data_IF_967053177114
#
_entry.id   IF_967053177114
#
_cell.length_a   1.000
_cell.length_b   1.000
_cell.length_c   1.000
_cell.angle_alpha   90.00
_cell.angle_beta   90.00
_cell.angle_gamma   90.00
#
_symmetry.space_group_name_H-M   'P 1'
#
loop_
_entity.id
_entity.type
_entity.pdbx_description
1 polymer ?
#
# COMPACT_ATOMS: atom_id res chain seq x y z
N UNK A 1 -70.15 13.52 -16.14
CA UNK A 1 -69.02 13.69 -15.02
C UNK A 1 -67.94 13.73 -15.27
N UNK A 2 -67.50 15.08 -16.17
CA UNK A 2 -65.64 15.04 -15.94
C UNK A 2 -65.14 15.59 -15.52
N UNK A 3 -64.42 14.28 -14.84
CA UNK A 3 -63.18 14.32 -13.60
C UNK A 3 -62.04 15.17 -14.27
N UNK A 4 -62.24 16.46 -13.90
CA UNK A 4 -61.04 17.21 -14.09
C UNK A 4 -59.70 16.72 -13.21
N UNK A 5 -58.97 15.75 -14.06
CA UNK A 5 -57.96 15.22 -13.36
C UNK A 5 -57.01 16.58 -13.21
N UNK A 6 -56.99 17.26 -11.80
CA UNK A 6 -55.23 18.22 -11.75
C UNK A 6 -53.88 17.45 -12.53
N UNK A 7 -53.82 17.89 -13.70
CA UNK A 7 -53.01 17.44 -14.41
C UNK A 7 -51.20 18.05 -13.86
N UNK A 8 -51.66 18.94 -13.44
CA UNK A 8 -50.36 19.64 -12.96
C UNK A 8 -50.12 18.94 -11.70
N UNK A 9 -50.68 18.62 -10.63
CA UNK A 9 -50.12 17.80 -9.56
C UNK A 9 -50.07 16.31 -9.64
N UNK A 10 -50.91 15.82 -10.95
CA UNK A 10 -50.14 14.50 -11.08
C UNK A 10 -48.29 14.63 -11.94
N UNK A 11 -48.15 15.88 -12.99
CA UNK A 11 -46.63 15.79 -13.31
C UNK A 11 -45.77 16.61 -12.16
N UNK A 12 -46.43 17.03 -11.04
CA UNK A 12 -45.80 17.56 -9.87
C UNK A 12 -44.90 16.52 -9.25
N UNK A 13 -45.97 15.33 -8.81
CA UNK A 13 -45.82 14.15 -8.09
C UNK A 13 -44.89 13.23 -8.91
N UNK A 14 -44.54 13.09 -10.25
CA UNK A 14 -44.44 12.19 -11.12
C UNK A 14 -42.69 12.88 -10.73
N UNK A 15 -42.06 14.16 -10.80
CA UNK A 15 -41.20 15.35 -11.15
C UNK A 15 -40.76 14.86 -9.57
N UNK A 16 -40.91 14.89 -8.63
CA UNK A 16 -40.59 14.54 -7.25
C UNK A 16 -40.54 13.42 -6.85
N UNK A 17 -40.94 12.31 -7.88
CA UNK A 17 -40.86 10.85 -7.70
C UNK A 17 -39.14 10.54 -8.54
N UNK A 18 -39.45 11.54 -9.16
CA UNK A 18 -37.98 11.21 -10.03
C UNK A 18 -36.56 11.21 -9.51
N UNK A 19 -36.99 12.76 -9.02
CA UNK A 19 -36.11 13.34 -8.01
C UNK A 19 -35.61 12.88 -6.89
N UNK A 20 -36.56 11.93 -6.13
CA UNK A 20 -36.72 11.29 -5.21
C UNK A 20 -35.34 9.96 -5.40
N UNK A 21 -35.70 9.36 -6.53
CA UNK A 21 -35.17 8.30 -7.14
C UNK A 21 -33.48 8.12 -7.45
N UNK A 22 -33.53 9.57 -8.24
CA UNK A 22 -32.16 9.74 -8.20
C UNK A 22 -31.35 10.10 -7.20
N UNK A 23 -31.88 10.85 -5.99
CA UNK A 23 -31.53 11.10 -4.96
C UNK A 23 -30.60 10.41 -4.00
N UNK A 24 -31.62 8.98 -4.18
CA UNK A 24 -31.82 7.81 -3.33
C UNK A 24 -30.68 7.04 -4.27
N UNK A 25 -30.77 6.88 -5.49
CA UNK A 25 -29.74 6.08 -5.98
C UNK A 25 -28.05 6.79 -5.74
N UNK A 26 -28.01 8.23 -5.84
CA UNK A 26 -26.74 8.08 -5.61
C UNK A 26 -26.03 8.07 -4.17
N UNK A 27 -27.30 8.55 -3.02
CA UNK A 27 -26.98 8.46 -1.96
C UNK A 27 -26.52 7.08 -1.15
N UNK A 28 -27.36 5.74 -1.80
CA UNK A 28 -27.20 4.13 -2.18
C UNK A 28 -25.57 3.77 -2.63
N UNK A 29 -24.83 4.82 -3.77
CA UNK A 29 -24.17 4.14 -4.63
C UNK A 29 -22.94 4.69 -3.92
N UNK A 30 -23.14 6.06 -2.99
CA UNK A 30 -21.78 6.06 -2.28
C UNK A 30 -21.65 5.54 -1.32
N UNK A 31 -22.71 5.13 -0.57
CA UNK A 31 -22.48 4.06 0.84
C UNK A 31 -21.76 2.60 0.36
N UNK A 32 -21.77 1.80 -1.05
CA UNK A 32 -21.49 1.09 -1.02
C UNK A 32 -19.89 1.12 -2.01
N UNK A 33 -19.11 2.33 -2.46
CA UNK A 33 -18.23 2.54 -2.68
C UNK A 33 -17.06 3.03 -1.39
N UNK A 34 -17.63 3.57 -0.38
CA UNK A 34 -16.74 3.63 0.98
C UNK A 34 -16.55 2.37 1.65
N UNK A 35 -17.32 0.78 1.49
CA UNK A 35 -16.91 -0.20 1.90
C UNK A 35 -15.94 -0.97 1.50
N UNK A 36 -15.50 -0.58 -0.05
CA UNK A 36 -14.96 -1.23 -0.90
C UNK A 36 -13.03 -1.28 -0.36
N UNK A 37 -13.11 -0.31 0.09
CA UNK A 37 -11.67 -0.09 0.15
C UNK A 37 -11.47 0.72 1.07
N UNK A 38 -9.84 0.31 1.69
CA UNK A 38 -9.28 1.11 2.59
C UNK A 38 -8.18 2.12 2.78
N UNK A 39 -8.03 3.49 2.98
CA UNK A 39 -7.09 3.80 2.70
C UNK A 39 -5.61 3.47 3.85
N UNK A 40 -4.87 3.85 3.18
CA UNK A 40 -3.37 3.97 4.51
C UNK A 40 -2.47 4.96 3.94
N UNK A 41 -1.65 5.30 4.85
CA UNK A 41 -0.21 6.09 4.15
C UNK A 41 0.59 4.92 4.55
N UNK A 42 1.82 5.46 3.82
CA UNK A 42 2.92 4.95 4.12
C UNK A 42 3.73 5.87 4.09
N UNK A 43 5.15 6.09 5.05
CA UNK A 43 6.32 7.04 4.41
C UNK A 43 7.66 6.29 4.28
N UNK A 44 8.12 6.56 3.27
CA UNK A 44 9.38 6.15 2.46
C UNK A 44 10.37 7.31 2.69
N UNK A 45 11.86 6.47 2.42
CA UNK A 45 12.95 7.32 2.28
C UNK A 45 13.09 7.52 0.71
N UNK A 46 12.99 6.57 0.01
CA UNK A 46 13.20 6.70 -1.24
C UNK A 46 11.86 6.25 -1.49
N UNK A 47 11.59 6.74 -3.43
CA UNK A 47 10.49 6.02 -4.09
C UNK A 47 10.81 6.31 -5.55
N UNK A 48 11.76 5.24 -6.04
CA UNK A 48 12.50 4.89 -6.77
C UNK A 48 11.23 3.67 -7.89
N UNK A 49 10.78 4.53 -8.78
CA UNK A 49 9.68 3.37 -10.02
C UNK A 49 8.47 3.82 -9.50
N UNK A 50 8.13 4.29 -8.33
CA UNK A 50 6.92 4.01 -7.64
C UNK A 50 5.80 5.30 -8.02
N UNK A 51 5.08 5.01 -8.98
CA UNK A 51 3.94 6.01 -9.27
C UNK A 51 2.14 6.07 -8.73
N UNK A 52 1.40 7.08 -9.42
CA UNK A 52 0.32 6.90 -8.69
C UNK A 52 0.17 5.82 -10.14
N UNK A 53 -1.07 5.26 -9.30
CA UNK A 53 -1.73 3.89 -10.00
C UNK A 53 -0.79 2.97 -9.93
N UNK A 54 0.37 2.62 -9.51
CA UNK A 54 1.57 1.32 -9.00
C UNK A 54 0.96 0.57 -8.25
N UNK A 55 0.86 -0.95 -8.97
CA UNK A 55 0.12 -2.40 -7.72
C UNK A 55 0.60 -2.08 -6.13
N UNK A 56 -0.52 -1.81 -5.39
CA UNK A 56 -0.53 -2.54 -4.09
C UNK A 56 -0.43 -3.91 -4.21
N UNK A 57 0.56 -4.86 -3.53
CA UNK A 57 0.32 -6.32 -2.97
C UNK A 57 0.69 -6.42 -1.58
N UNK A 58 -0.57 -7.36 -1.45
CA UNK A 58 -0.55 -8.39 0.23
C UNK A 58 -0.22 -9.85 0.01
N UNK A 59 1.15 -10.13 0.43
CA UNK A 59 1.77 -11.19 0.33
C UNK A 59 2.03 -12.37 -1.31
N UNK A 60 2.11 -11.09 -1.96
CA UNK A 60 2.68 -11.03 -3.56
C UNK A 60 1.04 -11.03 -4.08
N UNK A 61 0.12 -11.13 -3.63
CA UNK A 61 -1.53 -11.19 -4.10
C UNK A 61 -1.92 -9.55 -4.44
N UNK A 62 -2.24 -9.15 -5.49
CA UNK A 62 -2.18 -7.73 -5.87
C UNK A 62 -4.26 -7.37 -5.23
N UNK A 63 -3.97 -6.43 -4.34
CA UNK A 63 -5.15 -5.90 -3.62
C UNK A 63 -5.52 -4.59 -3.97
N UNK A 64 -4.57 -3.69 -4.65
CA UNK A 64 -4.93 -2.57 -4.60
C UNK A 64 -4.06 -2.17 -5.09
N UNK A 65 -4.24 -0.05 -4.99
CA UNK A 65 -3.52 0.53 -5.79
C UNK A 65 -2.55 1.91 -5.57
N UNK A 66 -1.58 2.56 -5.56
CA UNK A 66 -1.06 3.46 -4.94
C UNK A 66 -2.02 4.96 -5.49
N UNK A 67 -2.32 5.83 -4.83
CA UNK A 67 -3.73 7.22 -4.80
C UNK A 67 -2.65 8.22 -4.97
N UNK A 68 -1.81 8.66 -4.09
CA UNK A 68 -0.83 9.95 -4.54
C UNK A 68 0.36 9.32 -3.91
N UNK A 69 1.47 9.74 -4.38
CA UNK A 69 2.69 9.92 -3.97
C UNK A 69 3.20 11.63 -4.02
N UNK A 70 3.31 12.08 -2.50
CA UNK A 70 3.85 13.63 -2.47
C UNK A 70 4.58 13.38 -1.26
N UNK A 71 5.36 14.74 -1.44
CA UNK A 71 6.37 15.20 -0.18
C UNK A 71 5.83 15.15 0.94
N UNK A 72 6.41 14.44 2.21
CA UNK A 72 5.83 14.70 3.68
C UNK A 72 5.43 16.12 3.90
N UNK A 73 4.16 16.11 4.64
CA UNK A 73 4.36 17.53 5.09
C UNK A 73 4.87 17.76 6.42
N UNK A 74 5.93 16.54 6.61
CA UNK A 74 6.86 17.22 7.84
C UNK A 74 7.73 17.91 7.64
N UNK A 75 8.62 18.13 6.91
CA UNK A 75 9.78 18.59 6.06
C UNK A 75 10.86 18.05 6.22
N UNK A 76 10.68 16.52 6.68
CA UNK A 76 11.81 15.31 6.95
C UNK A 76 12.66 14.72 5.80
N UNK A 77 12.10 15.32 4.70
CA UNK A 77 12.76 14.63 3.48
C UNK A 77 12.00 13.50 2.83
N UNK A 78 10.64 12.84 3.91
CA UNK A 78 10.28 11.68 3.24
C UNK A 78 8.87 11.47 2.49
N UNK A 79 8.62 10.78 1.76
CA UNK A 79 7.96 10.48 0.84
C UNK A 79 6.08 10.38 1.40
N UNK A 80 5.59 11.24 1.37
CA UNK A 80 4.06 10.31 1.99
C UNK A 80 3.20 9.34 0.81
N UNK A 81 3.12 8.36 0.77
CA UNK A 81 2.61 7.27 -0.18
C UNK A 81 0.80 6.99 0.23
N UNK A 82 0.15 7.43 -0.31
CA UNK A 82 -1.37 7.21 -0.41
C UNK A 82 -1.59 5.66 -0.71
N UNK A 83 -2.15 4.23 -0.49
CA UNK A 83 -2.50 3.02 -0.59
C UNK A 83 -4.10 3.23 -0.58
N UNK A 84 -4.63 2.85 -1.59
CA UNK A 84 -6.01 2.35 -1.67
C UNK A 84 -6.01 0.51 -1.35
N UNK A 85 -6.67 0.38 -0.85
CA UNK A 85 -6.54 -1.63 -0.75
C UNK A 85 -7.82 -1.93 -0.18
N UNK A 86 -8.26 -3.13 -0.68
CA UNK A 86 -9.58 -3.82 -0.62
C UNK A 86 -9.38 -3.92 1.06
N UNK A 87 -11.00 -3.40 1.12
CA UNK A 87 -11.41 -3.67 2.62
C UNK A 87 -11.02 -5.05 3.22
N UNK A 88 -11.27 -6.13 2.62
CA UNK A 88 -11.48 -7.51 2.62
C UNK A 88 -9.64 -7.63 3.26
N UNK A 89 -8.94 -6.95 2.99
CA UNK A 89 -7.50 -7.18 3.35
C UNK A 89 -6.40 -6.97 4.72
N UNK A 90 -6.32 -7.97 5.20
CA UNK A 90 -6.28 -8.23 6.95
C UNK A 90 -5.02 -7.43 6.98
N UNK A 91 -4.55 -6.26 7.00
CA UNK A 91 -3.69 -5.41 7.36
C UNK A 91 -3.96 -5.17 8.70
N UNK A 92 -3.01 -5.71 9.33
CA UNK A 92 -2.37 -6.00 10.89
C UNK A 92 -1.60 -4.46 11.41
N UNK A 93 -1.49 -4.58 12.96
CA UNK A 93 -0.67 -3.60 13.38
C UNK A 93 1.19 -4.32 13.14
N UNK A 94 1.44 -5.21 12.63
CA UNK A 94 3.01 -5.51 12.63
C UNK A 94 3.02 -5.97 10.71
N UNK A 95 2.05 -5.51 9.82
CA UNK A 95 2.16 -5.72 8.62
C UNK A 95 3.62 -4.18 8.35
N UNK A 96 4.29 -4.72 7.49
CA UNK A 96 5.17 -3.54 6.81
C UNK A 96 5.12 -3.67 5.32
N UNK A 97 5.18 -2.16 5.09
CA UNK A 97 4.72 -1.69 3.67
C UNK A 97 6.43 -1.77 3.39
N UNK A 98 6.97 -2.28 1.98
CA UNK A 98 7.99 -2.20 1.17
C UNK A 98 7.92 -1.72 0.13
N UNK A 99 8.58 -1.41 -0.62
CA UNK A 99 9.13 -0.82 -1.92
C UNK A 99 9.78 -2.09 -2.46
N UNK A 100 9.34 -2.88 -3.75
CA UNK A 100 9.55 -3.87 -4.34
C UNK A 100 9.77 -3.77 -5.82
N UNK A 101 10.55 -4.03 -6.49
CA UNK A 101 10.61 -3.97 -8.01
C UNK A 101 10.34 -5.39 -9.05
N UNK A 102 9.59 -5.15 -9.91
CA UNK A 102 9.09 -5.87 -10.42
C UNK A 102 9.96 -6.47 -11.71
N UNK A 103 10.70 -7.14 -11.79
CA UNK A 103 11.98 -7.29 -12.49
C UNK A 103 12.85 -6.64 -12.98
N UNK A 104 13.54 -6.27 -13.81
CA UNK A 104 14.27 -5.67 -14.57
C UNK A 104 13.80 -4.33 -15.07
N UNK A 105 12.79 -4.16 -15.33
CA UNK A 105 12.44 -2.81 -16.27
C UNK A 105 11.89 -1.92 -15.18
N UNK A 106 12.53 -1.79 -14.17
CA UNK A 106 11.97 -0.66 -13.16
C UNK A 106 10.78 -0.27 -12.69
N UNK A 107 9.62 -1.05 -12.95
CA UNK A 107 8.34 -0.39 -12.61
C UNK A 107 8.79 -1.31 -11.22
N UNK A 108 8.25 -0.27 -10.16
CA UNK A 108 7.67 -0.91 -8.54
C UNK A 108 6.37 -1.11 -8.24
N UNK A 109 6.22 -1.56 -7.37
CA UNK A 109 4.86 -1.97 -6.50
C UNK A 109 5.08 -2.12 -5.11
N UNK A 110 4.18 -1.20 -4.48
CA UNK A 110 4.15 -1.79 -2.84
C UNK A 110 4.07 -2.99 -2.32
N UNK A 111 4.87 -3.48 -1.52
CA UNK A 111 4.31 -4.80 -0.98
C UNK A 111 4.16 -5.15 0.88
N UNK A 112 3.08 -5.35 0.90
CA UNK A 112 2.39 -5.23 2.39
C UNK A 112 2.44 -6.71 2.76
N UNK A 113 3.46 -6.50 3.92
CA UNK A 113 3.40 -7.96 4.91
C UNK A 113 2.31 -8.39 5.31
N UNK A 114 1.72 -9.65 5.47
CA UNK A 114 1.07 -10.24 6.44
C UNK A 114 0.36 -9.98 8.20
N UNK A 115 1.63 -9.59 8.65
CA UNK A 115 2.11 -9.42 9.81
C UNK A 115 1.48 -10.63 10.93
N UNK A 116 1.41 -11.14 12.05
CA UNK A 116 1.24 -12.02 12.82
C UNK A 116 -0.37 -12.52 13.21
N UNK A 117 -1.07 -13.47 13.10
CA UNK A 117 -2.20 -13.61 13.11
C UNK A 117 -2.74 -13.09 14.12
N UNK A 118 -2.03 -13.49 15.20
CA UNK A 118 -2.50 -12.83 16.90
C UNK A 118 -2.66 -11.19 16.59
N UNK A 119 -2.02 -10.85 16.07
CA UNK A 119 -1.84 -9.34 16.00
C UNK A 119 -3.27 -8.56 16.01
N UNK A 120 -4.26 -7.77 16.19
CA UNK A 120 -5.00 -6.74 15.97
C UNK A 120 -5.07 -6.10 14.20
N UNK A 121 -6.18 -6.04 13.76
CA UNK A 121 -6.63 -5.23 12.54
C UNK A 121 -5.80 -3.72 12.74
N UNK A 122 -5.24 -3.35 11.78
CA UNK A 122 -4.46 -1.59 11.97
C UNK A 122 -5.97 -0.82 11.84
N UNK A 123 -6.86 -1.12 11.07
CA UNK A 123 -7.74 0.09 11.05
C UNK A 123 -8.95 -0.29 11.79
N UNK A 124 -8.83 -1.69 12.99
CA UNK A 124 -9.47 -1.74 14.58
C UNK A 124 -8.94 -0.68 15.65
N UNK A 125 -7.78 -0.71 15.92
CA UNK A 125 -6.66 -0.21 16.55
C UNK A 125 -6.73 1.76 16.23
N UNK A 126 -6.66 2.11 15.36
CA UNK A 126 -5.90 3.07 14.84
C UNK A 126 -7.64 4.11 15.37
N UNK A 127 -7.06 5.42 15.87
CA UNK A 127 -8.00 6.56 16.34
C UNK A 127 -7.96 7.58 14.84
N UNK A 128 -6.92 7.11 14.01
CA UNK A 128 -6.58 8.12 12.88
C UNK A 128 -7.86 7.69 11.46
N UNK A 129 -8.09 8.86 10.53
CA UNK A 129 -8.82 8.74 9.49
C UNK A 129 -8.33 7.71 8.57
N UNK A 130 -6.97 7.68 8.44
CA UNK A 130 -6.40 7.48 7.38
C UNK A 130 -5.16 6.58 8.73
N UNK A 131 -4.78 5.10 8.69
CA UNK A 131 -3.50 4.90 9.54
C UNK A 131 -2.91 4.89 8.77
N UNK A 132 -1.50 4.68 9.48
CA UNK A 132 -0.16 4.84 8.92
C UNK A 132 0.30 2.72 9.04
N UNK A 133 1.08 2.84 7.76
CA UNK A 133 1.34 1.33 7.89
C UNK A 133 3.06 1.67 8.16
N UNK A 134 3.88 1.16 9.23
CA UNK A 134 5.62 1.50 9.10
C UNK A 134 6.19 0.62 7.53
N UNK A 135 7.10 1.89 6.83
CA UNK A 135 7.83 1.28 6.00
C UNK A 135 8.68 0.22 6.24
N UNK A 136 9.31 -0.46 5.68
CA UNK A 136 10.32 -1.72 5.60
C UNK A 136 11.44 -1.06 4.65
N UNK A 137 12.61 -2.38 4.93
CA UNK A 137 13.71 -1.73 3.87
C UNK A 137 13.40 -2.41 2.35
N UNK A 138 13.54 -2.19 1.52
CA UNK A 138 13.67 -2.96 0.54
C UNK A 138 14.76 -3.83 0.43
N UNK A 139 14.18 -5.30 -0.37
CA UNK A 139 15.57 -6.75 -0.32
C UNK A 139 16.64 -6.04 -1.32
N UNK A 140 16.85 -5.16 -2.23
CA UNK A 140 17.98 -4.41 -2.63
C UNK A 140 18.51 -3.73 -1.59
N UNK A 141 17.55 -2.71 -0.39
CA UNK A 141 18.45 -1.96 0.20
C UNK A 141 19.21 -2.38 0.79
N UNK A 142 19.00 -3.34 2.07
CA UNK A 142 19.21 -4.09 2.88
C UNK A 142 20.60 -4.79 2.33
N UNK A 143 20.49 -5.65 0.86
CA UNK A 143 22.04 -6.14 0.30
C UNK A 143 22.87 -4.61 0.21
N UNK A 144 22.29 -4.00 -0.35
CA UNK A 144 23.39 -2.72 -0.74
C UNK A 144 24.25 -2.27 0.46
N UNK A 145 23.33 -2.41 2.14
CA UNK A 145 23.87 -1.79 3.20
C UNK A 145 24.84 -3.13 3.92
N UNK A 146 24.43 -3.95 3.70
CA UNK A 146 25.08 -5.48 4.10
C UNK A 146 26.17 -6.14 3.04
N UNK A 147 25.81 -5.64 2.11
CA UNK A 147 27.50 -5.58 0.88
C UNK A 147 29.04 -6.08 1.30
N UNK A 148 29.29 -4.20 2.30
CA UNK A 148 30.67 -4.67 2.58
C UNK A 148 30.85 -5.31 3.57
N UNK A 149 29.98 -5.73 4.19
CA UNK A 149 30.47 -6.77 5.64
C UNK A 149 30.53 -8.09 5.00
N UNK A 150 29.61 -8.33 4.01
CA UNK A 150 29.82 -9.36 3.13
C UNK A 150 31.15 -9.66 2.71
N UNK A 151 31.53 -8.65 1.85
CA UNK A 151 32.70 -8.22 1.20
C UNK A 151 34.12 -8.76 2.33
N UNK A 152 33.95 -8.19 3.30
CA UNK A 152 35.32 -8.18 4.86
C UNK A 152 34.84 -9.58 5.07
N UNK A 153 34.12 -10.24 4.70
CA UNK A 153 34.12 -11.82 5.43
C UNK A 153 34.55 -12.81 4.11
N UNK A 154 34.17 -12.55 2.85
CA UNK A 154 34.97 -13.12 1.82
C UNK A 154 36.41 -13.12 1.71
N UNK A 155 36.61 -11.39 1.88
CA UNK A 155 38.28 -11.30 1.98
C UNK A 155 38.87 -12.11 3.37
N UNK A 156 38.42 -12.26 4.24
CA UNK A 156 38.58 -12.81 5.47
C UNK A 156 39.04 -14.23 4.99
N UNK A 157 37.84 -14.98 4.63
CA UNK A 157 37.94 -16.26 4.43
C UNK A 157 39.37 -17.03 3.01
N UNK A 158 39.26 -15.71 2.10
CA UNK A 158 40.53 -16.19 1.16
C UNK A 158 41.48 -15.85 1.73
N UNK A 159 41.89 -15.13 2.86
CA UNK A 159 43.13 -14.98 3.47
C UNK A 159 43.58 -16.13 4.01
N UNK A 160 42.23 -16.71 4.45
CA UNK A 160 42.58 -17.63 5.69
C UNK A 160 42.62 -19.06 5.05
N UNK A 161 42.20 -18.94 3.68
CA UNK A 161 42.81 -20.31 2.78
C UNK A 161 43.98 -19.87 2.01
N UNK A 162 44.16 -18.66 1.99
CA UNK A 162 45.64 -18.12 1.54
C UNK A 162 46.91 -18.75 2.68
N UNK A 163 46.26 -18.58 3.62
CA UNK A 163 47.49 -18.92 4.73
C UNK A 163 47.46 -20.33 4.76
N UNK A 164 46.34 -21.20 4.75
CA UNK A 164 46.72 -22.62 4.95
C UNK A 164 47.35 -23.02 3.94
N UNK A 165 46.92 -22.49 2.45
CA UNK A 165 47.87 -22.94 1.26
C UNK A 165 49.03 -22.38 1.43
N UNK A 166 49.68 -21.80 1.75
CA UNK A 166 51.18 -20.85 2.28
C UNK A 166 51.95 -22.43 2.65
N UNK A 167 53.24 -22.53 1.73
CA UNK A 167 53.86 -23.51 1.76
C UNK A 167 54.63 -23.78 3.29
N UNK A 168 54.61 -23.24 3.81
CA UNK A 168 55.01 -23.31 5.40
C UNK A 168 54.21 -24.51 6.08
N UNK A 169 53.14 -24.57 6.09
CA UNK A 169 52.42 -25.90 6.18
C UNK A 169 52.33 -27.18 5.96
N UNK A 170 53.62 -26.90 4.81
CA UNK A 170 53.90 -28.53 3.70
C UNK A 170 55.00 -29.17 4.43
N UNK A 171 55.68 -29.09 5.18
CA UNK A 171 56.53 -29.99 5.86
C UNK A 171 56.41 -30.69 6.93
#
# INVERSE_FOLDING_TARGET
METRANYILIGAFTILGFIGMLVFSLWFARLELDRQFAYYDVKFTSVSGLGRASDVRFAGLPVGKVVSVALSPDGDGTVLVRLEVKAITPVRTDSVATIESQGVTGVSFVGISPGQPDNPLLLDVTQKVIPMIPAGRSMLQSLSEDAPELMNEVLRVAKDVSALLSTDNLQ
#
